data_IF_434277592603
#
_entry.id   IF_434277592603
#
_cell.length_a   1.000
_cell.length_b   1.000
_cell.length_c   1.000
_cell.angle_alpha   90.00
_cell.angle_beta   90.00
_cell.angle_gamma   90.00
#
_symmetry.space_group_name_H-M   'P 1'
#
loop_
_entity.id
_entity.type
_entity.pdbx_description
1 polymer ?
#
# COMPACT_ATOMS: atom_id res chain seq x y z
N UNK A 1 2.51 11.74 -11.02
CA UNK A 1 3.57 11.07 -9.91
C UNK A 1 3.79 9.46 -10.55
N UNK A 2 5.57 9.50 -10.68
CA UNK A 2 6.44 8.64 -11.18
C UNK A 2 5.91 7.53 -11.05
N UNK A 3 5.82 6.96 -9.77
CA UNK A 3 5.02 5.46 -9.31
C UNK A 3 3.44 5.35 -10.17
N UNK A 4 3.04 6.09 -10.27
CA UNK A 4 1.96 5.93 -11.39
C UNK A 4 1.65 5.23 -13.03
N UNK A 5 2.77 5.91 -13.00
CA UNK A 5 3.10 5.37 -14.76
C UNK A 5 3.57 4.01 -14.84
N UNK A 6 4.08 3.26 -13.86
CA UNK A 6 5.27 2.17 -13.52
C UNK A 6 4.15 0.80 -12.90
N UNK A 7 3.26 1.13 -12.01
CA UNK A 7 2.16 0.23 -11.20
C UNK A 7 1.65 -0.60 -12.45
N UNK A 8 0.80 -1.75 -12.15
CA UNK A 8 0.17 -2.69 -12.67
C UNK A 8 -0.74 -3.91 -11.90
N UNK A 9 -1.93 -4.20 -12.59
CA UNK A 9 -2.36 -5.06 -11.37
C UNK A 9 -1.65 -6.51 -10.89
N UNK A 10 -2.05 -6.57 -9.62
CA UNK A 10 -1.06 -7.53 -9.29
C UNK A 10 0.08 -6.75 -8.44
N UNK A 11 0.22 -5.45 -8.36
CA UNK A 11 1.48 -4.99 -7.64
C UNK A 11 0.45 -4.45 -5.80
N UNK A 12 1.55 -4.16 -5.18
CA UNK A 12 1.26 -4.12 -3.64
C UNK A 12 2.25 -2.74 -3.35
N UNK A 13 1.89 -2.31 -2.60
CA UNK A 13 2.86 -1.10 -1.95
C UNK A 13 2.29 -0.93 -1.00
N UNK A 14 4.02 -1.67 -0.31
CA UNK A 14 3.90 -1.54 1.34
C UNK A 14 4.22 -0.50 2.35
N UNK A 15 3.43 0.36 2.65
CA UNK A 15 3.70 1.47 3.08
C UNK A 15 3.87 1.58 5.13
N UNK A 16 4.84 2.15 5.59
CA UNK A 16 5.61 2.01 6.65
C UNK A 16 6.19 3.65 7.00
N UNK A 17 6.10 4.37 8.38
CA UNK A 17 6.36 5.59 8.89
C UNK A 17 5.02 5.61 9.92
N UNK A 18 5.64 6.88 10.96
CA UNK A 18 5.25 7.49 12.08
C UNK A 18 3.84 7.89 11.36
N UNK A 19 2.77 8.30 12.99
CA UNK A 19 1.67 8.89 12.60
C UNK A 19 2.10 10.48 12.19
N UNK A 20 1.35 10.61 10.99
CA UNK A 20 1.93 12.45 10.29
C UNK A 20 3.02 12.12 9.24
N UNK A 21 3.48 10.92 8.79
CA UNK A 21 4.49 10.86 8.18
C UNK A 21 4.25 10.73 7.09
N UNK A 22 2.92 11.27 6.27
CA UNK A 22 2.28 11.06 5.12
C UNK A 22 1.60 10.02 4.12
N UNK A 23 1.95 8.54 4.35
CA UNK A 23 1.25 7.55 4.20
C UNK A 23 -0.12 7.97 3.54
N UNK A 24 -1.20 8.36 3.48
CA UNK A 24 -2.41 8.61 2.73
C UNK A 24 -2.54 9.56 1.83
N UNK A 25 -0.86 10.66 1.96
CA UNK A 25 -0.42 11.79 0.79
C UNK A 25 -0.38 10.73 -0.10
N UNK A 26 0.46 9.98 -0.23
CA UNK A 26 1.05 9.17 -0.85
C UNK A 26 -0.02 8.48 -1.70
N UNK A 27 -1.12 7.62 -1.01
CA UNK A 27 -1.77 6.89 -1.90
C UNK A 27 -3.12 8.34 -2.53
N UNK A 28 -3.23 9.41 -2.33
CA UNK A 28 -3.80 10.36 -2.41
C UNK A 28 -2.74 10.90 -4.25
N UNK A 29 -1.72 11.13 -4.18
CA UNK A 29 -1.12 11.15 -4.87
C UNK A 29 -1.19 10.06 -6.45
N UNK A 30 -0.91 8.90 -6.03
CA UNK A 30 -0.57 7.59 -6.86
C UNK A 30 -2.05 7.62 -7.46
N UNK A 31 -3.19 7.59 -6.11
CA UNK A 31 -4.21 7.54 -7.20
C UNK A 31 -4.90 8.87 -8.12
N UNK A 32 -4.61 9.74 -8.06
CA UNK A 32 -4.58 10.98 -8.92
C UNK A 32 -3.64 10.81 -9.93
N UNK A 33 -2.23 10.10 -10.14
CA UNK A 33 -1.53 10.08 -11.33
C UNK A 33 -2.05 8.74 -11.91
N UNK A 34 -2.77 7.76 -11.38
CA UNK A 34 -3.59 6.88 -11.97
C UNK A 34 -4.89 7.70 -12.73
N UNK A 35 -5.20 8.60 -12.59
CA UNK A 35 -6.57 9.77 -13.16
C UNK A 35 -7.53 9.41 -12.45
N UNK A 36 -7.22 9.10 -10.97
CA UNK A 36 -8.59 9.32 -10.26
C UNK A 36 -9.09 10.14 -9.30
N UNK A 37 -10.53 10.72 -9.92
CA UNK A 37 -10.71 12.12 -9.95
C UNK A 37 -11.15 12.46 -8.68
N UNK A 38 -11.79 11.49 -8.15
CA UNK A 38 -12.54 11.68 -6.48
C UNK A 38 -11.36 11.79 -5.90
N UNK A 39 -12.02 12.08 -3.98
CA UNK A 39 -11.55 12.22 -2.97
C UNK A 39 -11.01 11.15 -2.23
N UNK A 40 -9.48 10.90 -2.08
CA UNK A 40 -9.26 9.64 -1.45
C UNK A 40 -8.55 9.97 0.00
N UNK A 41 -8.68 9.23 0.98
CA UNK A 41 -9.18 9.19 2.56
C UNK A 41 -8.53 7.96 3.22
N UNK A 42 -7.98 8.05 4.33
CA UNK A 42 -7.38 6.76 5.14
C UNK A 42 -9.07 5.92 5.45
N UNK A 43 -8.99 4.49 5.35
CA UNK A 43 -9.80 3.93 5.31
C UNK A 43 -9.83 3.73 7.65
N UNK A 44 -10.29 4.01 7.86
CA UNK A 44 -9.25 4.72 9.25
C UNK A 44 -10.79 3.52 9.92
N UNK A 45 -11.84 3.99 9.56
CA UNK A 45 -12.89 2.76 10.18
C UNK A 45 -13.66 1.69 9.22
N UNK A 46 -12.96 1.45 7.95
CA UNK A 46 -13.40 0.91 7.31
C UNK A 46 -12.26 -0.15 6.27
N UNK A 47 -11.23 -0.34 7.02
CA UNK A 47 -10.38 -1.17 7.09
C UNK A 47 -9.62 -0.95 4.92
N UNK A 48 -10.76 -1.09 4.55
CA UNK A 48 -10.58 -0.39 2.92
C UNK A 48 -11.17 0.71 2.23
N UNK A 49 -10.82 1.09 1.35
CA UNK A 49 -11.20 1.81 0.53
C UNK A 49 -10.61 1.43 -1.09
N UNK A 50 -11.90 1.50 -1.96
CA UNK A 50 -11.85 0.91 -3.49
C UNK A 50 -12.05 2.26 -4.01
N UNK A 51 -11.17 2.79 -4.96
CA UNK A 51 -11.22 3.95 -5.68
C UNK A 51 -10.83 3.49 -7.16
N UNK A 52 -12.15 2.89 -7.47
CA UNK A 52 -12.68 2.97 -9.23
C UNK A 52 -12.38 4.08 -10.25
N UNK A 53 -11.86 3.98 -11.29
CA UNK A 53 -12.33 5.24 -12.18
C UNK A 53 -10.71 6.13 -13.03
N UNK A 54 -10.04 5.43 -12.20
CA UNK A 54 -8.81 5.62 -12.69
C UNK A 54 -7.94 4.77 -13.79
N UNK A 55 -7.04 4.80 -14.58
CA UNK A 55 -6.62 3.28 -15.38
C UNK A 55 -6.83 1.99 -14.90
N UNK A 56 -6.13 2.09 -13.17
CA UNK A 56 -5.78 1.03 -12.93
C UNK A 56 -6.90 1.02 -11.61
N UNK A 57 -7.54 0.23 -10.91
CA UNK A 57 -8.32 0.10 -9.57
C UNK A 57 -7.43 0.27 -8.70
N UNK A 58 -7.31 1.12 -7.56
CA UNK A 58 -6.68 1.54 -6.22
C UNK A 58 -7.31 0.87 -4.89
N UNK A 59 -6.88 -0.10 -4.44
CA UNK A 59 -7.48 -0.90 -3.00
C UNK A 59 -6.47 -0.34 -2.00
N UNK A 60 -6.84 0.56 -1.06
CA UNK A 60 -6.06 1.38 -0.23
C UNK A 60 -6.90 0.70 1.50
N UNK A 61 -5.57 -0.08 2.16
CA UNK A 61 -6.09 -0.76 3.33
C UNK A 61 -5.02 0.39 3.79
N UNK A 62 -5.56 0.09 5.29
CA UNK A 62 -5.32 0.52 6.62
C UNK A 62 -5.09 -0.17 8.08
N UNK A 63 -4.11 -0.44 8.07
CA UNK A 63 -3.82 -1.84 9.24
C UNK A 63 -3.47 -1.10 10.59
N UNK A 64 -3.83 0.30 10.80
CA UNK A 64 -3.11 0.62 11.98
C UNK A 64 -4.20 0.22 13.44
N UNK A 65 -5.13 0.32 13.30
CA UNK A 65 -6.00 -0.34 14.37
C UNK A 65 -6.13 -1.99 14.71
N UNK A 66 -6.05 -2.87 13.38
CA UNK A 66 -6.26 -4.20 13.56
C UNK A 66 -5.02 -4.94 14.65
N UNK A 67 -4.87 -5.97 15.14
CA UNK A 67 -3.65 -6.40 15.46
C UNK A 67 -3.02 -7.04 15.00
N UNK A 68 -1.94 -7.38 15.45
CA UNK A 68 -0.88 -7.69 14.42
C UNK A 68 -0.42 -9.15 13.96
N UNK A 69 0.33 -9.28 13.06
CA UNK A 69 0.52 -11.04 12.76
C UNK A 69 -0.10 -11.40 11.84
N UNK A 70 -0.59 -12.50 12.79
CA UNK A 70 -1.41 -13.50 12.08
C UNK A 70 -3.18 -13.57 12.06
N UNK A 71 -3.15 -12.90 13.17
CA UNK A 71 -4.45 -12.57 13.70
C UNK A 71 -5.51 -11.21 11.81
N UNK A 72 -4.22 -10.57 11.38
CA UNK A 72 -5.00 -10.02 10.28
C UNK A 72 -5.28 -10.95 9.02
N UNK A 73 -4.42 -12.02 8.58
CA UNK A 73 -4.47 -13.17 7.78
C UNK A 73 -6.02 -13.85 8.21
N UNK A 74 -6.26 -14.31 9.34
CA UNK A 74 -7.69 -14.84 9.93
C UNK A 74 -8.59 -13.76 8.68
N UNK A 75 -8.37 -12.40 9.30
CA UNK A 75 -9.17 -11.49 8.70
C UNK A 75 -9.69 -11.36 7.64
N UNK A 76 -8.99 -12.12 6.80
CA UNK A 76 -9.48 -12.11 5.37
C UNK A 76 -8.60 -11.20 4.47
N UNK A 77 -7.31 -10.89 4.58
CA UNK A 77 -6.12 -9.99 4.24
C UNK A 77 -5.95 -10.17 3.00
N UNK A 78 -5.89 -11.67 2.88
CA UNK A 78 -5.61 -12.44 1.58
C UNK A 78 -6.49 -11.81 0.13
N UNK A 79 -7.65 -11.93 0.73
CA UNK A 79 -8.67 -11.37 -0.67
C UNK A 79 -8.02 -9.68 -1.62
N UNK A 80 -7.70 -9.19 -1.02
CA UNK A 80 -7.25 -7.82 -0.86
C UNK A 80 -5.74 -7.72 -1.51
N UNK A 81 -4.78 -8.99 -1.75
CA UNK A 81 -3.95 -9.03 -2.39
C UNK A 81 -3.55 -9.35 -3.67
N UNK A 82 -4.53 -10.21 -4.42
CA UNK A 82 -4.92 -10.49 -5.30
C UNK A 82 -5.65 -9.68 -6.38
N UNK A 83 -5.37 -8.73 -6.63
CA UNK A 83 -6.92 -7.91 -7.57
C UNK A 83 -6.56 -7.59 -8.45
N UNK A 84 -7.53 -7.18 -9.48
CA UNK A 84 -7.45 -6.82 -10.65
C UNK A 84 -6.62 -5.31 -11.16
N UNK A 85 -6.27 -4.86 -9.64
CA UNK A 85 -6.13 -2.91 -9.50
C UNK A 85 -4.42 -3.15 -8.25
N UNK A 86 -4.50 -2.33 -8.08
CA UNK A 86 -3.45 -1.51 -7.24
C UNK A 86 -3.32 -2.30 -5.68
N UNK A 87 -2.71 -2.37 -4.71
CA UNK A 87 -3.35 -2.51 -3.76
C UNK A 87 -1.94 -1.76 -2.69
N UNK A 88 -2.50 -0.91 -2.29
CA UNK A 88 -1.70 -0.10 -1.23
C UNK A 88 -1.96 0.45 -0.27
N UNK A 89 -1.04 -0.16 0.81
CA UNK A 89 -1.53 -1.03 2.29
C UNK A 89 -0.80 0.07 3.10
N UNK A 90 -1.46 0.91 4.22
CA UNK A 90 -0.85 2.00 5.18
C UNK A 90 -0.59 1.05 6.38
N UNK A 91 0.39 1.00 7.38
CA UNK A 91 1.24 0.33 8.53
C UNK A 91 1.07 -1.03 8.17
N UNK A 92 1.88 -1.74 7.23
CA UNK A 92 2.52 -2.77 6.67
C UNK A 92 3.12 -3.72 7.55
N UNK A 93 3.70 -2.68 8.48
CA UNK A 93 4.68 -3.61 9.80
C UNK A 93 3.98 -4.26 10.72
N UNK A 94 2.43 -3.98 10.61
CA UNK A 94 1.44 -4.86 11.40
C UNK A 94 1.84 -5.83 10.79
N UNK A 95 1.82 -6.31 9.69
CA UNK A 95 1.98 -7.71 9.10
C UNK A 95 3.05 -8.94 10.21
N UNK A 96 4.15 -8.11 11.18
CA UNK A 96 4.71 -9.11 12.12
C UNK A 96 6.02 -8.83 11.19
N UNK A 97 7.20 -9.47 12.37
CA UNK A 97 8.18 -10.03 11.39
C UNK A 97 8.50 -10.50 10.25
N UNK A 98 7.16 -11.71 10.68
CA UNK A 98 7.59 -12.70 9.51
C UNK A 98 6.85 -12.00 8.49
N UNK A 99 6.17 -11.25 8.16
CA UNK A 99 5.74 -10.63 7.41
C UNK A 99 4.41 -11.23 6.36
N UNK A 100 4.39 -11.72 5.14
CA UNK A 100 3.79 -12.19 4.10
C UNK A 100 4.02 -13.46 4.52
N UNK A 101 3.41 -14.28 5.17
CA UNK A 101 2.92 -15.79 4.91
C UNK A 101 3.32 -16.61 3.98
N UNK A 102 4.20 -17.45 3.95
CA UNK A 102 4.44 -18.16 2.59
C UNK A 102 2.81 -18.86 1.68
N UNK A 103 1.80 -18.80 2.86
CA UNK A 103 0.77 -19.92 2.74
C UNK A 103 -0.24 -18.75 1.53
N UNK A 104 -0.11 -17.49 2.18
CA UNK A 104 -0.89 -16.50 1.63
C UNK A 104 -0.67 -16.08 0.37
N UNK A 105 -1.83 -15.24 -0.73
CA UNK A 105 -1.40 -15.03 -2.08
C UNK A 105 -0.18 -14.04 -2.18
N UNK A 106 0.91 -14.50 -2.62
CA UNK A 106 1.77 -13.47 -3.28
C UNK A 106 1.45 -12.34 -3.96
N UNK A 107 1.92 -11.20 -3.76
CA UNK A 107 1.77 -10.17 -4.68
C UNK A 107 3.16 -10.57 -5.61
N UNK A 108 2.71 -10.12 -7.06
CA UNK A 108 3.06 -9.99 -8.70
C UNK A 108 4.10 -9.14 -8.47
N UNK A 109 4.26 -8.10 -7.62
CA UNK A 109 5.45 -7.32 -7.53
C UNK A 109 5.35 -6.32 -6.11
N UNK A 110 6.05 -6.32 -5.67
CA UNK A 110 5.78 -5.60 -4.21
C UNK A 110 7.03 -4.42 -3.84
N UNK A 111 6.49 -3.92 -3.50
CA UNK A 111 7.27 -2.19 -3.46
C UNK A 111 6.84 -1.96 -2.15
N UNK A 112 7.92 -2.25 -0.84
CA UNK A 112 8.07 -1.32 0.39
C UNK A 112 8.60 -0.28 0.31
N UNK A 113 7.91 0.48 1.31
CA UNK A 113 8.42 2.11 1.45
C UNK A 113 7.91 1.98 2.62
N UNK A 114 9.32 3.11 3.22
CA UNK A 114 9.71 3.68 4.88
C UNK A 114 9.33 5.41 4.13
N UNK A 115 8.59 5.37 5.16
CA UNK A 115 8.28 7.15 5.30
C UNK A 115 9.13 7.73 6.73
N UNK A 116 9.93 8.67 6.55
CA UNK A 116 10.20 9.45 7.43
C UNK A 116 10.03 11.06 7.84
N UNK A 117 10.03 11.41 9.10
CA UNK A 117 9.46 12.87 9.01
C UNK A 117 10.77 14.04 9.35
N UNK A 118 11.45 14.35 8.40
CA UNK A 118 12.92 15.11 8.58
C UNK A 118 12.57 16.50 9.01
N UNK A 119 11.54 17.30 8.78
CA UNK A 119 10.92 18.10 9.29
C UNK A 119 9.26 18.33 9.30
N UNK A 120 9.16 19.60 9.50
CA UNK A 120 7.77 20.02 8.96
C UNK A 120 6.93 19.85 7.95
N UNK A 121 7.48 19.96 6.86
CA UNK A 121 7.21 19.84 5.46
C UNK A 121 8.14 19.01 4.67
N UNK A 122 9.01 18.30 5.43
CA UNK A 122 10.00 17.74 4.74
C UNK A 122 9.69 15.90 5.07
N UNK A 123 9.97 15.02 3.93
CA UNK A 123 9.58 13.42 4.00
C UNK A 123 10.93 12.77 3.60
N UNK A 124 12.12 12.13 4.01
CA UNK A 124 12.40 11.33 3.52
C UNK A 124 11.46 9.88 3.07
N UNK A 125 11.54 9.27 1.58
CA UNK A 125 11.31 8.45 1.44
C UNK A 125 12.15 6.89 0.86
N UNK A 126 12.42 6.22 1.59
CA UNK A 126 12.89 4.82 0.91
C UNK A 126 12.43 4.10 0.43
N UNK A 127 12.41 2.93 -0.46
CA UNK A 127 11.78 2.14 -1.36
C UNK A 127 12.76 0.83 -1.77
N UNK A 128 12.23 -0.42 -1.80
CA UNK A 128 12.52 -1.35 -2.73
C UNK A 128 11.69 -2.25 -2.95
N UNK A 129 12.40 -2.90 -4.52
CA UNK A 129 10.86 -3.39 -5.01
C UNK A 129 11.77 -4.83 -4.95
N UNK A 130 10.58 -5.73 -5.13
CA UNK A 130 10.48 -7.50 -5.04
C UNK A 130 9.27 -7.93 -5.75
N UNK A 131 10.21 -9.05 -6.73
CA UNK A 131 9.36 -9.59 -7.58
C UNK A 131 10.01 -10.26 -8.96
N UNK A 132 9.64 -10.59 -9.93
CA UNK A 132 10.24 -11.23 -11.51
C UNK A 132 10.11 -9.46 -11.83
N UNK A 133 11.67 -9.77 -12.56
CA UNK A 133 11.89 -8.57 -13.42
C UNK A 133 12.60 -7.18 -12.55
N UNK A 134 13.12 -7.49 -11.68
CA UNK A 134 14.16 -6.59 -11.57
C UNK A 134 15.58 -7.21 -11.07
N UNK A 135 15.78 -7.71 -12.10
CA UNK A 135 17.57 -7.44 -12.38
C UNK A 135 18.17 -6.60 -13.33
N UNK A 136 18.38 -5.65 -12.73
CA UNK A 136 18.49 -4.32 -13.02
C UNK A 136 19.53 -3.80 -12.16
#
# INVERSE_FOLDING_TARGET
MRWAETVAPGWVIALTGDLGAGKTQLVRGVARGLGFGGRVHSPTFNLINIYRGGRLPVYHLDLYRLETGEGLWEAGLDQFLVTDGLTIIEWADRLGPQGWPDWAPQPVRLRRVKMEVTGPQERRIFYEDIGPGFLG
#
